data_IF_482929571434
#
_entry.id   IF_482929571434
#
_cell.length_a   1.000
_cell.length_b   1.000
_cell.length_c   1.000
_cell.angle_alpha   90.00
_cell.angle_beta   90.00
_cell.angle_gamma   90.00
#
_symmetry.space_group_name_H-M   'P 1'
#
loop_
_entity.id
_entity.type
_entity.pdbx_description
1 polymer ?
#
# COMPACT_ATOMS: atom_id res chain seq x y z
N UNK A 1 31.29 51.18 -8.10
CA UNK A 1 30.96 49.86 -8.58
C UNK A 1 30.97 48.47 -7.80
N UNK A 2 32.17 47.74 -7.99
CA UNK A 2 32.85 46.83 -6.96
C UNK A 2 32.47 46.17 -5.75
N UNK A 3 32.16 47.28 -4.68
CA UNK A 3 31.71 46.93 -3.99
C UNK A 3 30.15 46.97 -3.31
N UNK A 4 29.64 47.52 -4.41
CA UNK A 4 27.88 47.30 -4.36
C UNK A 4 27.69 45.61 -5.06
N UNK A 5 28.64 45.13 -5.85
CA UNK A 5 28.30 44.29 -6.00
C UNK A 5 29.04 42.97 -5.49
N UNK A 6 29.43 42.96 -4.29
CA UNK A 6 29.80 42.35 -3.31
C UNK A 6 28.87 42.16 -2.33
N UNK A 7 27.80 43.71 -2.49
CA UNK A 7 26.73 43.04 -1.15
C UNK A 7 25.64 42.72 -1.96
N UNK A 8 25.81 42.50 -3.46
CA UNK A 8 24.27 42.10 -3.96
C UNK A 8 24.81 40.62 -3.98
N UNK A 9 25.97 39.99 -3.82
CA UNK A 9 26.53 38.54 -3.85
C UNK A 9 25.87 38.08 -2.25
N UNK A 10 26.57 38.71 -1.88
CA UNK A 10 26.37 38.04 -0.25
C UNK A 10 24.96 38.24 -0.17
N UNK A 11 23.93 38.91 -0.49
CA UNK A 11 22.37 39.12 -0.10
C UNK A 11 21.43 37.77 -0.61
N UNK A 12 22.41 37.45 -1.91
CA UNK A 12 21.64 36.42 -2.44
C UNK A 12 22.47 34.88 -1.91
N UNK A 13 23.29 34.86 -1.62
CA UNK A 13 23.96 33.73 -0.97
C UNK A 13 23.00 33.27 0.61
N UNK A 14 22.72 34.34 1.33
CA UNK A 14 21.77 34.00 2.40
C UNK A 14 20.21 33.92 2.06
N UNK A 15 20.07 34.22 1.15
CA UNK A 15 18.50 33.96 0.53
C UNK A 15 18.15 32.37 0.02
N UNK A 16 19.59 31.54 -0.42
CA UNK A 16 19.69 30.45 -0.75
C UNK A 16 19.49 29.41 0.54
N UNK A 17 20.31 29.74 1.47
CA UNK A 17 19.92 29.09 2.61
C UNK A 17 18.57 28.93 3.61
N UNK A 18 17.66 29.28 3.34
CA UNK A 18 16.43 29.57 3.53
C UNK A 18 15.45 28.52 3.72
N UNK A 19 16.21 27.43 2.39
CA UNK A 19 14.58 26.55 2.14
C UNK A 19 15.45 25.04 2.25
N UNK A 20 16.69 25.10 2.86
CA UNK A 20 17.28 23.68 4.03
C UNK A 20 16.86 23.47 4.77
N UNK A 21 16.46 24.51 5.98
CA UNK A 21 16.28 24.01 7.47
C UNK A 21 14.67 23.75 7.32
N UNK A 22 13.36 23.80 6.11
CA UNK A 22 12.15 23.24 6.46
C UNK A 22 12.18 21.58 5.70
N UNK A 23 13.53 21.08 4.71
CA UNK A 23 13.45 20.06 4.46
C UNK A 23 14.03 18.83 5.28
N UNK A 24 14.83 19.66 6.47
CA UNK A 24 15.16 18.22 7.23
C UNK A 24 14.14 18.00 8.49
N UNK A 25 13.25 18.81 8.74
CA UNK A 25 11.90 18.65 9.50
C UNK A 25 11.03 17.47 9.24
N UNK A 26 10.81 17.20 7.88
CA UNK A 26 10.03 16.11 7.28
C UNK A 26 10.29 14.66 7.40
N UNK A 27 11.30 14.85 8.51
CA UNK A 27 11.56 13.00 8.96
C UNK A 27 11.75 12.95 10.51
N UNK A 28 10.81 13.72 11.56
CA UNK A 28 10.61 13.45 12.62
C UNK A 28 9.94 12.61 12.94
N UNK A 29 9.04 12.20 11.86
CA UNK A 29 8.08 10.43 12.60
C UNK A 29 7.98 10.04 11.39
N UNK A 30 8.32 8.61 12.02
CA UNK A 30 7.49 7.71 11.20
C UNK A 30 6.14 7.36 10.38
N UNK A 31 5.38 6.61 9.23
CA UNK A 31 4.26 6.68 9.14
C UNK A 31 4.21 5.19 8.88
N UNK A 32 3.04 5.02 9.06
CA UNK A 32 3.07 3.49 8.16
C UNK A 32 1.56 3.85 7.30
N UNK A 33 1.06 3.11 6.43
CA UNK A 33 -0.46 3.40 5.94
C UNK A 33 -0.68 2.77 5.23
N UNK A 34 -1.83 2.33 4.43
CA UNK A 34 -2.69 1.75 3.21
C UNK A 34 -1.99 2.67 2.14
N UNK A 35 -1.67 2.49 0.81
CA UNK A 35 -1.60 3.79 0.19
C UNK A 35 -3.35 3.52 -1.06
N UNK A 36 -3.79 2.70 -0.82
CA UNK A 36 -5.02 2.76 -1.60
C UNK A 36 -6.23 1.97 -0.32
N UNK A 37 -7.46 2.28 -0.13
CA UNK A 37 -8.36 1.41 0.76
C UNK A 37 -9.39 1.05 0.14
N UNK A 38 -8.89 0.98 -1.05
CA UNK A 38 -10.36 0.44 -1.81
C UNK A 38 -9.22 -0.58 -3.45
N UNK A 39 -8.03 -1.30 -3.47
CA UNK A 39 -7.79 -1.32 -4.79
C UNK A 39 -8.41 -2.66 -5.21
N UNK A 40 -8.84 -2.46 -6.52
CA UNK A 40 -9.05 -3.72 -7.08
C UNK A 40 -7.58 -4.95 -8.37
N UNK A 41 -7.72 -5.39 -8.16
CA UNK A 41 -6.58 -6.78 -8.31
C UNK A 41 -7.40 -7.19 -9.54
N UNK A 42 -6.53 -7.58 -10.67
CA UNK A 42 -7.01 -8.49 -11.55
C UNK A 42 -6.15 -9.75 -11.48
N UNK A 43 -6.60 -10.70 -11.86
CA UNK A 43 -5.82 -12.09 -12.02
C UNK A 43 -5.87 -12.55 -13.30
N UNK A 44 -4.37 -12.92 -13.94
CA UNK A 44 -4.59 -13.58 -15.46
C UNK A 44 -4.53 -15.03 -14.45
N UNK A 45 -5.34 -16.26 -15.10
CA UNK A 45 -5.84 -17.08 -15.06
C UNK A 45 -4.56 -18.20 -15.78
N UNK A 46 -3.96 -19.18 -14.94
CA UNK A 46 -2.95 -20.00 -15.55
C UNK A 46 -1.76 -18.99 -15.83
N UNK A 47 -1.61 -17.79 -14.98
CA UNK A 47 0.06 -16.85 -14.77
C UNK A 47 0.21 -17.15 -13.25
N UNK A 48 0.88 -16.04 -12.91
CA UNK A 48 1.37 -16.11 -11.13
C UNK A 48 0.03 -15.72 -10.56
N UNK A 49 -0.89 -16.70 -9.90
CA UNK A 49 -1.90 -16.21 -9.52
C UNK A 49 -1.67 -15.88 -7.61
N UNK A 50 -1.00 -15.10 -7.94
CA UNK A 50 -0.70 -14.18 -6.61
C UNK A 50 -0.68 -12.73 -6.72
N UNK A 51 -0.78 -12.02 -5.02
CA UNK A 51 -0.54 -10.95 -5.42
C UNK A 51 0.00 -10.02 -4.09
N UNK A 52 0.61 -9.03 -3.78
CA UNK A 52 1.38 -8.38 -3.36
C UNK A 52 0.21 -7.71 -2.23
N UNK A 53 0.09 -7.57 -1.19
CA UNK A 53 -0.87 -6.83 -0.22
C UNK A 53 0.43 -5.99 0.86
N UNK A 54 0.23 -5.19 0.52
CA UNK A 54 1.05 -3.99 1.69
C UNK A 54 0.91 -2.88 2.06
N UNK A 55 1.66 -2.72 3.06
CA UNK A 55 1.72 -0.92 3.57
C UNK A 55 2.81 0.04 3.24
N UNK A 56 2.81 1.21 2.72
CA UNK A 56 3.92 1.87 2.66
C UNK A 56 4.52 2.65 3.75
N UNK A 57 5.66 2.57 4.37
CA UNK A 57 6.47 3.65 5.02
C UNK A 57 7.09 4.54 5.08
N UNK A 58 6.58 5.63 5.43
CA UNK A 58 6.98 7.34 4.95
C UNK A 58 7.66 7.82 6.11
N UNK A 59 7.92 9.29 5.97
CA UNK A 59 8.01 9.68 7.15
C UNK A 59 9.66 9.83 7.80
N UNK A 60 10.78 8.75 6.74
CA UNK A 60 11.83 8.66 7.46
C UNK A 60 13.27 8.16 6.24
N UNK A 61 14.13 8.77 6.30
CA UNK A 61 14.64 8.77 5.27
C UNK A 61 15.71 7.44 4.84
N UNK A 62 15.82 6.25 5.90
CA UNK A 62 16.16 5.47 5.65
C UNK A 62 15.07 4.05 6.30
N UNK A 63 14.52 3.15 5.41
CA UNK A 63 13.95 2.04 5.71
C UNK A 63 14.91 0.91 6.06
N UNK A 64 14.37 0.36 7.24
CA UNK A 64 15.06 -1.14 7.44
C UNK A 64 13.98 -2.16 7.44
N UNK A 65 15.06 -3.73 6.96
CA UNK A 65 14.09 -4.75 7.14
C UNK A 65 13.76 -5.08 8.26
N UNK A 66 13.76 -4.49 9.06
CA UNK A 66 13.29 -5.52 10.72
C UNK A 66 12.05 -4.33 11.03
N UNK A 67 11.73 -3.30 9.85
CA UNK A 67 10.25 -2.65 9.98
C UNK A 67 8.96 -3.37 9.45
N UNK A 68 7.97 -3.51 10.18
CA UNK A 68 7.01 -4.50 10.04
C UNK A 68 5.34 -3.53 10.26
N UNK A 69 4.53 -4.54 10.26
CA UNK A 69 3.19 -4.27 10.36
C UNK A 69 2.46 -5.18 10.50
N UNK A 70 1.38 -5.57 11.91
CA UNK A 70 0.34 -6.63 11.63
C UNK A 70 -1.01 -6.39 11.13
N UNK A 71 -1.68 -7.18 10.46
CA UNK A 71 -3.22 -6.78 10.44
C UNK A 71 -3.77 -8.08 10.78
N UNK A 72 -5.07 -7.93 10.64
CA UNK A 72 -5.92 -8.64 10.37
C UNK A 72 -6.96 -8.94 9.50
N UNK A 73 -7.44 -10.16 9.11
CA UNK A 73 -8.47 -9.96 8.17
C UNK A 73 -10.47 -9.57 9.19
N UNK A 74 -10.55 -8.24 8.43
CA UNK A 74 -12.22 -7.58 8.96
C UNK A 74 -13.12 -7.53 8.67
N UNK A 75 -14.03 -8.88 8.31
CA UNK A 75 -15.44 -8.76 7.93
C UNK A 75 -16.06 -7.51 7.72
N UNK A 76 -15.93 -6.63 9.43
CA UNK A 76 -16.71 -5.74 9.43
C UNK A 76 -16.78 -4.38 8.29
N UNK A 77 -15.20 -4.52 7.63
CA UNK A 77 -14.66 -3.24 6.78
C UNK A 77 -15.61 -3.59 5.32
N UNK A 78 -16.50 -4.69 5.16
CA UNK A 78 -17.39 -4.91 3.90
C UNK A 78 -18.68 -4.54 4.34
N UNK A 79 -19.61 -4.28 5.59
CA UNK A 79 -20.65 -3.75 6.03
C UNK A 79 -21.16 -2.50 4.78
N UNK A 80 -22.09 -2.59 4.39
CA UNK A 80 -23.24 -1.99 3.24
C UNK A 80 -22.36 -1.22 1.85
N UNK A 81 -20.87 -2.25 1.43
CA UNK A 81 -19.86 -2.57 0.66
C UNK A 81 -20.80 -3.06 -1.19
N UNK A 82 -21.56 -3.50 -0.52
CA UNK A 82 -22.10 -4.66 -1.22
C UNK A 82 -20.99 -5.58 -2.45
N UNK A 83 -19.64 -5.78 -1.27
CA UNK A 83 -18.91 -6.89 -1.42
C UNK A 83 -19.15 -7.95 -1.25
N UNK A 84 -18.16 -9.21 -1.47
CA UNK A 84 -18.78 -10.56 -0.60
C UNK A 84 -17.00 -11.08 -0.10
N UNK A 85 -17.37 -11.30 1.27
CA UNK A 85 -15.93 -11.73 1.91
C UNK A 85 -15.44 -12.93 1.23
N UNK A 86 -14.08 -12.87 0.65
CA UNK A 86 -13.39 -13.99 0.01
C UNK A 86 -13.25 -15.60 0.95
N UNK A 87 -13.58 -16.38 0.57
CA UNK A 87 -13.87 -17.37 1.12
C UNK A 87 -12.11 -18.62 1.77
N UNK A 88 -11.93 -18.36 3.08
CA UNK A 88 -10.98 -18.84 3.64
C UNK A 88 -9.98 -19.77 2.57
N UNK A 89 -10.32 -20.69 1.63
CA UNK A 89 -10.23 -21.84 1.18
C UNK A 89 -9.50 -21.11 -0.20
N UNK A 90 -10.08 -20.02 -0.73
CA UNK A 90 -9.68 -19.48 -2.13
C UNK A 90 -8.19 -18.86 -1.93
N UNK A 91 -7.72 -18.63 -0.51
CA UNK A 91 -6.47 -17.95 -1.39
C UNK A 91 -5.35 -17.91 0.62
N UNK A 92 -4.15 -18.67 0.41
CA UNK A 92 -3.10 -18.21 1.31
C UNK A 92 -2.40 -17.30 1.14
N UNK A 93 -2.33 -16.76 2.59
CA UNK A 93 -1.46 -15.73 2.78
C UNK A 93 0.13 -16.32 3.70
N UNK A 94 1.30 -16.13 2.43
CA UNK A 94 2.35 -16.12 2.92
C UNK A 94 3.05 -16.17 4.73
N UNK A 95 1.87 -14.54 5.60
CA UNK A 95 2.56 -14.80 6.86
C UNK A 95 0.64 -14.36 7.05
N UNK A 96 0.59 -15.18 8.44
CA UNK A 96 -1.13 -15.07 8.63
C UNK A 96 -1.62 -13.57 9.20
N UNK A 97 -0.68 -13.07 9.70
CA UNK A 97 -0.79 -11.90 10.65
C UNK A 97 0.33 -10.66 10.15
N UNK A 98 1.68 -10.85 9.62
CA UNK A 98 2.44 -9.79 9.46
C UNK A 98 2.67 -9.63 8.37
N UNK A 99 2.99 -8.53 7.99
CA UNK A 99 3.77 -7.70 7.06
C UNK A 99 5.46 -7.14 7.22
N UNK A 100 6.22 -7.75 5.78
CA UNK A 100 7.53 -7.45 6.58
C UNK A 100 8.15 -7.05 5.41
N UNK A 101 9.24 -6.42 5.21
CA UNK A 101 10.00 -5.53 4.27
C UNK A 101 10.48 -6.61 3.68
N UNK A 102 10.57 -7.26 2.63
CA UNK A 102 11.52 -7.77 1.67
C UNK A 102 12.50 -6.95 0.84
N UNK A 103 12.39 -5.52 0.29
CA UNK A 103 12.89 -5.03 -0.55
C UNK A 103 13.04 -3.63 0.37
N UNK A 104 14.19 -2.95 1.05
CA UNK A 104 13.73 -1.90 1.56
C UNK A 104 14.16 -0.78 1.15
N UNK A 105 14.38 -0.65 -0.34
CA UNK A 105 14.40 0.33 -1.71
C UNK A 105 13.12 0.67 -1.74
N UNK A 106 11.76 -0.22 -1.41
CA UNK A 106 10.53 0.17 -2.28
C UNK A 106 9.72 1.17 -0.69
N UNK A 107 10.53 0.60 0.53
CA UNK A 107 9.72 1.04 1.60
C UNK A 107 8.46 0.80 1.70
N UNK A 108 8.05 -0.65 1.31
CA UNK A 108 6.59 -1.24 1.18
C UNK A 108 6.88 -2.38 2.47
N UNK A 109 6.36 -2.72 3.76
CA UNK A 109 6.17 -4.01 4.21
C UNK A 109 4.73 -4.56 3.09
N UNK A 110 5.11 -5.84 3.02
CA UNK A 110 4.10 -6.93 2.01
C UNK A 110 3.80 -8.22 2.73
N UNK A 111 3.01 -8.56 2.34
CA UNK A 111 2.53 -10.15 2.36
C UNK A 111 2.09 -11.02 0.91
N UNK A 112 2.76 -11.91 0.64
CA UNK A 112 2.10 -12.55 -0.38
C UNK A 112 1.14 -13.17 -0.28
N UNK A 113 -0.23 -13.54 -1.14
CA UNK A 113 -1.47 -13.82 -1.26
C UNK A 113 -1.78 -14.49 -2.23
N UNK A 114 -1.26 -16.10 -1.88
CA UNK A 114 -1.36 -16.91 -3.37
C UNK A 114 -2.98 -17.53 -3.34
N UNK A 115 -3.57 -17.44 -4.55
CA UNK A 115 -5.15 -17.86 -5.14
C UNK A 115 -5.05 -19.38 -5.27
N UNK A 116 -5.92 -19.77 -4.68
CA UNK A 116 -6.36 -21.76 -5.14
C UNK A 116 -7.04 -21.81 -5.94
N UNK A 117 -6.71 -22.93 -6.67
CA UNK A 117 -7.53 -23.17 -7.77
C UNK A 117 -8.94 -23.52 -7.87
N UNK A 118 -9.01 -23.18 -6.63
CA UNK A 118 -10.68 -23.43 -6.16
C UNK A 118 -11.69 -22.18 -6.43
N UNK A 119 -10.54 -20.96 -5.79
CA UNK A 119 -11.01 -19.00 -6.83
C UNK A 119 -11.44 -19.11 -8.48
N UNK A 120 -10.51 -19.94 -8.97
CA UNK A 120 -10.73 -19.54 -10.32
C UNK A 120 -11.63 -21.44 -11.19
N UNK A 121 -12.54 -22.10 -10.49
CA UNK A 121 -13.38 -22.87 -10.42
C UNK A 121 -14.34 -22.69 -10.12
N UNK A 122 -14.65 -21.40 -9.15
CA UNK A 122 -15.99 -20.98 -8.70
C UNK A 122 -16.24 -19.81 -9.47
N UNK A 123 -17.85 -20.48 -10.89
CA UNK A 123 -18.18 -19.74 -11.53
C UNK A 123 -19.05 -18.55 -11.02
N UNK A 124 -19.42 -18.37 -9.64
CA UNK A 124 -19.90 -17.58 -8.92
C UNK A 124 -19.00 -16.29 -8.76
N UNK A 125 -17.65 -16.53 -8.61
CA UNK A 125 -16.53 -15.56 -9.09
C UNK A 125 -16.54 -14.36 -9.87
N UNK A 126 -17.32 -15.02 -11.40
CA UNK A 126 -17.19 -13.97 -12.34
C UNK A 126 -18.00 -12.92 -12.22
N UNK A 127 -19.21 -13.13 -11.35
CA UNK A 127 -20.37 -11.83 -10.84
C UNK A 127 -20.13 -11.33 -9.18
N UNK A 128 -19.54 -12.48 -8.45
CA UNK A 128 -19.56 -12.14 -7.45
C UNK A 128 -18.01 -10.56 -7.13
N UNK A 129 -18.49 -10.01 -6.55
CA UNK A 129 -17.00 -8.96 -6.08
C UNK A 129 -16.22 -9.60 -4.77
N UNK A 130 -15.71 -10.90 -5.08
CA UNK A 130 -14.80 -10.75 -3.68
C UNK A 130 -13.74 -10.10 -3.08
N UNK A 131 -13.59 -10.04 -1.91
CA UNK A 131 -12.54 -8.66 -1.24
C UNK A 131 -12.15 -9.73 0.12
N UNK A 132 -10.63 -8.99 0.25
CA UNK A 132 -9.77 -9.60 1.28
C UNK A 132 -9.69 -8.08 2.10
N UNK A 133 -10.56 -7.89 3.34
CA UNK A 133 -10.09 -6.45 4.18
C UNK A 133 -9.12 -6.95 5.03
N UNK A 134 -8.42 -6.31 5.04
CA UNK A 134 -7.04 -6.02 5.52
C UNK A 134 -7.35 -4.75 6.72
N UNK A 135 -6.68 -4.86 8.28
CA UNK A 135 -6.80 -4.05 8.73
C UNK A 135 -5.88 -3.90 9.82
N UNK A 136 -4.64 -2.89 9.53
CA UNK A 136 -3.57 -2.55 10.73
C UNK A 136 -4.18 -3.24 12.22
N UNK A 137 -3.37 -3.80 12.98
CA UNK A 137 -3.41 -3.76 14.27
C UNK A 137 -2.48 -3.57 14.66
N UNK A 138 -1.05 -3.66 14.77
CA UNK A 138 0.00 -2.93 15.13
C UNK A 138 1.32 -2.78 14.34
N UNK A 139 2.09 -1.57 14.59
CA UNK A 139 3.54 -1.72 13.79
C UNK A 139 4.39 -1.26 14.65
N UNK A 140 5.62 -1.10 14.12
CA UNK A 140 6.98 -0.28 14.69
C UNK A 140 7.16 1.04 14.22
N UNK A 141 6.73 1.85 13.61
CA UNK A 141 6.35 3.75 13.20
C UNK A 141 5.91 4.03 14.38
N UNK A 142 6.06 5.44 14.18
CA UNK A 142 5.58 6.52 15.38
C UNK A 142 3.87 6.78 15.32
N UNK A 143 3.60 6.96 13.62
CA UNK A 143 2.12 6.72 13.78
C UNK A 143 1.45 5.70 12.66
N UNK A 144 0.12 5.76 12.73
CA UNK A 144 -0.46 5.32 11.35
C UNK A 144 -0.80 6.76 10.21
N UNK A 145 -0.53 6.99 9.26
CA UNK A 145 -1.03 8.06 8.59
C UNK A 145 -2.17 8.24 8.13
N UNK A 146 -3.18 9.49 8.04
CA UNK A 146 -4.38 10.13 8.07
C UNK A 146 -4.41 10.21 6.17
N UNK A 147 -5.65 10.08 5.71
CA UNK A 147 -6.35 11.46 4.80
C UNK A 147 -6.07 12.63 4.92
N UNK A 148 -6.50 13.76 3.68
CA UNK A 148 -6.92 14.86 3.85
C UNK A 148 -8.15 15.20 4.94
N UNK A 149 -8.87 14.27 5.02
CA UNK A 149 -10.11 14.54 5.96
C UNK A 149 -9.85 14.07 7.89
N UNK A 150 -8.41 13.58 7.81
CA UNK A 150 -8.01 12.75 9.26
C UNK A 150 -8.97 11.63 9.39
N UNK A 151 -9.31 11.15 8.32
CA UNK A 151 -9.47 9.41 8.64
C UNK A 151 -8.03 8.63 8.36
N UNK A 152 -7.47 7.72 9.33
CA UNK A 152 -6.89 6.91 9.67
C UNK A 152 -6.83 5.98 8.14
N UNK A 153 -5.42 5.80 7.47
CA UNK A 153 -5.31 5.05 6.49
C UNK A 153 -5.01 3.32 6.88
N UNK A 154 -5.79 3.19 7.93
CA UNK A 154 -5.35 1.94 9.08
C UNK A 154 -5.68 0.14 7.94
N UNK A 155 -6.72 0.62 7.02
CA UNK A 155 -7.26 -0.34 5.83
C UNK A 155 -7.02 -0.37 4.91
N UNK A 156 -7.29 -1.50 3.78
CA UNK A 156 -7.90 -1.70 2.85
C UNK A 156 -8.31 -2.86 2.42
N UNK A 157 -9.44 -2.71 1.66
CA UNK A 157 -10.36 -3.69 1.09
C UNK A 157 -9.60 -3.79 -0.28
N UNK A 158 -9.08 -4.82 -0.30
CA UNK A 158 -8.91 -5.89 -1.70
C UNK A 158 -9.38 -6.10 -2.55
N UNK A 159 -10.26 -5.28 -3.50
CA UNK A 159 -11.23 -6.48 -4.20
C UNK A 159 -10.44 -7.15 -5.60
N UNK A 160 -10.72 -8.82 -5.74
CA UNK A 160 -9.92 -9.31 -6.49
C UNK A 160 -10.73 -9.73 -7.99
N UNK A 161 -10.35 -10.09 -8.89
CA UNK A 161 -11.86 -10.79 -10.18
C UNK A 161 -10.27 -11.30 -10.90
N UNK A 162 -10.59 -12.48 -11.29
CA UNK A 162 -9.85 -13.31 -12.69
C UNK A 162 -10.92 -12.99 -13.50
N UNK A 163 -9.78 -12.97 -15.12
CA UNK A 163 -9.85 -13.10 -16.01
C UNK A 163 -9.44 -13.99 -16.53
N UNK A 164 -9.49 -14.88 -18.45
CA UNK A 164 -9.18 -15.96 -19.02
C UNK A 164 -7.80 -14.69 -19.93
N UNK A 165 -6.61 -15.80 -19.65
CA UNK A 165 -5.57 -15.02 -20.31
C UNK A 165 -5.86 -14.73 -22.51
N UNK A 166 -6.84 -15.14 -22.40
CA UNK A 166 -7.88 -14.61 -24.00
C UNK A 166 -8.91 -13.52 -23.63
N UNK A 167 -8.76 -13.02 -22.49
CA UNK A 167 -10.09 -11.84 -22.34
C UNK A 167 -9.49 -10.92 -22.58
N UNK A 168 -10.43 -10.02 -23.84
CA UNK A 168 -10.34 -9.48 -24.79
C UNK A 168 -11.04 -8.72 -25.50
N UNK A 169 -10.92 -7.52 -26.65
CA UNK A 169 -11.55 -7.40 -27.84
C UNK A 169 -10.85 -8.03 -28.97
N UNK A 170 -11.80 -9.00 -29.91
CA UNK A 170 -10.72 -9.00 -30.91
C UNK A 170 -11.47 -8.45 -32.02
N UNK A 171 -10.82 -8.23 -32.94
CA UNK A 171 -11.21 -7.46 -34.16
C UNK A 171 -11.60 -8.90 -35.38
N UNK A 172 -12.28 -9.28 -35.82
CA UNK A 172 -12.59 -10.04 -36.78
C UNK A 172 -12.32 -9.56 -38.64
#
# INVERSE_FOLDING_TARGET
MKRLNILWIGLISVLMTACYDDYEKDYDKSSVYFASQKPLRTLVADTDMSIKVGVAIGGKREVHTDDWATFEIDPSLLDGTGLTLMPENYYQLANPNKMTISNPNLAIADVKVTFSDAFYEDNAALNKHYAIPFRLVDHNQDEISTDVNGNLKDYSIVVVKFVSQYHGTYFV
#
